data_IF_557919932103
#
_entry.id   IF_557919932103
#
_cell.length_a   1.000
_cell.length_b   1.000
_cell.length_c   1.000
_cell.angle_alpha   90.00
_cell.angle_beta   90.00
_cell.angle_gamma   90.00
#
_symmetry.space_group_name_H-M   'P 1'
#
loop_
_entity.id
_entity.type
_entity.pdbx_description
1 polymer ?
#
# COMPACT_ATOMS: atom_id res chain seq x y z
N UNK A 1 34.98 -21.97 -6.48
CA UNK A 1 33.96 -21.22 -6.70
C UNK A 1 33.77 -21.09 -5.38
N UNK A 2 34.05 -20.26 -4.22
CA UNK A 2 33.31 -20.27 -2.74
C UNK A 2 32.20 -19.74 -2.89
N UNK A 3 31.09 -20.42 -2.56
CA UNK A 3 29.36 -19.27 -2.68
C UNK A 3 29.63 -18.15 -1.85
N UNK A 4 29.17 -17.37 -1.96
CA UNK A 4 28.78 -16.21 -1.73
C UNK A 4 27.65 -16.59 -0.15
N UNK A 5 28.27 -16.05 1.15
CA UNK A 5 27.33 -16.06 1.93
C UNK A 5 26.88 -15.11 2.64
N UNK A 6 25.78 -14.92 3.01
CA UNK A 6 24.59 -13.51 3.30
C UNK A 6 24.02 -13.93 4.94
N UNK A 7 23.45 -12.79 5.73
CA UNK A 7 22.72 -13.30 7.10
C UNK A 7 21.79 -12.98 6.63
N UNK A 8 20.75 -13.62 7.30
CA UNK A 8 19.70 -13.46 7.27
C UNK A 8 18.94 -12.72 8.05
N UNK A 9 18.13 -11.53 8.18
CA UNK A 9 17.78 -10.58 8.63
C UNK A 9 16.97 -10.88 10.29
N UNK A 10 16.12 -12.43 9.82
CA UNK A 10 15.14 -13.12 10.42
C UNK A 10 15.51 -14.24 11.37
N UNK A 11 16.42 -14.95 10.97
CA UNK A 11 16.75 -16.04 11.87
C UNK A 11 18.09 -16.08 12.16
N UNK A 12 19.08 -14.41 12.04
CA UNK A 12 20.53 -14.32 12.43
C UNK A 12 21.68 -15.07 11.75
N UNK A 13 21.24 -15.88 10.85
CA UNK A 13 21.92 -17.18 10.42
C UNK A 13 22.84 -16.74 8.83
N UNK A 14 24.25 -16.89 8.91
CA UNK A 14 24.96 -16.83 7.93
C UNK A 14 24.60 -17.67 7.00
N UNK A 15 23.93 -17.89 5.48
CA UNK A 15 23.16 -18.99 4.97
C UNK A 15 24.11 -18.60 3.13
N UNK A 16 23.77 -19.92 2.99
CA UNK A 16 23.97 -19.50 1.34
C UNK A 16 23.71 -18.81 0.48
N UNK A 17 23.69 -17.39 -0.56
CA UNK A 17 23.16 -17.00 -1.33
C UNK A 17 21.83 -18.11 -2.34
N UNK A 18 21.66 -19.11 -2.59
CA UNK A 18 21.33 -19.78 -3.25
C UNK A 18 20.09 -20.11 -2.14
N UNK A 19 19.81 -19.96 -0.66
CA UNK A 19 19.29 -20.45 0.13
C UNK A 19 17.99 -19.05 0.40
N UNK A 20 18.29 -17.62 -0.27
CA UNK A 20 17.26 -16.11 -0.31
C UNK A 20 16.79 -16.42 -1.46
N UNK A 21 15.49 -15.39 -1.14
CA UNK A 21 14.50 -15.53 -2.46
C UNK A 21 14.51 -13.82 -2.34
N UNK A 22 13.31 -13.36 -3.02
CA UNK A 22 12.73 -11.88 -3.17
C UNK A 22 11.46 -12.28 -2.39
N UNK A 23 11.79 -11.27 -1.49
CA UNK A 23 10.34 -10.97 -0.53
C UNK A 23 10.16 -9.46 -0.80
N UNK A 24 8.54 -9.47 -0.79
CA UNK A 24 7.94 -8.36 -0.79
C UNK A 24 7.77 -7.74 0.64
N UNK A 25 8.50 -6.37 0.61
CA UNK A 25 8.39 -5.86 2.00
C UNK A 25 6.58 -6.19 2.55
N UNK A 26 6.00 -5.40 1.15
CA UNK A 26 4.41 -5.23 1.71
C UNK A 26 3.78 -6.36 1.05
N UNK A 27 2.62 -7.63 1.51
CA UNK A 27 2.53 -8.50 0.30
C UNK A 27 1.94 -8.32 -1.26
N UNK A 28 1.93 -9.07 -1.79
CA UNK A 28 2.09 -8.96 -3.35
C UNK A 28 0.56 -8.63 -3.60
N UNK A 29 -0.19 -9.91 -2.30
CA UNK A 29 -1.61 -10.01 -2.41
C UNK A 29 -2.49 -8.79 -2.34
N UNK A 30 -2.10 -7.52 -1.77
CA UNK A 30 -2.85 -6.33 -1.55
C UNK A 30 -1.61 -5.35 -2.16
N UNK A 31 -0.92 -5.66 -3.69
CA UNK A 31 -0.27 -4.70 -4.50
C UNK A 31 1.39 -4.36 -3.77
N UNK A 32 1.52 -4.83 -3.28
CA UNK A 32 3.17 -4.40 -2.68
C UNK A 32 3.72 -4.88 -3.69
N UNK A 33 4.73 -4.16 -4.21
CA UNK A 33 5.65 -4.12 -5.29
C UNK A 33 7.34 -3.97 -4.51
N UNK A 34 7.30 -3.57 -3.60
CA UNK A 34 8.84 -3.47 -2.90
C UNK A 34 9.00 -4.63 -2.40
N UNK A 35 10.63 -5.02 -3.38
CA UNK A 35 11.00 -6.49 -2.66
C UNK A 35 12.54 -6.40 -2.04
N UNK A 36 12.90 -7.21 -1.31
CA UNK A 36 14.15 -7.31 -0.46
C UNK A 36 14.74 -8.74 -1.22
N UNK A 37 15.69 -8.75 -0.36
CA UNK A 37 16.93 -10.26 -0.52
C UNK A 37 17.35 -10.39 0.71
N UNK A 38 17.04 -9.83 1.95
CA UNK A 38 17.83 -10.22 2.98
C UNK A 38 17.18 -10.90 4.32
N UNK A 39 16.02 -11.85 3.53
CA UNK A 39 14.91 -12.46 4.24
C UNK A 39 15.36 -14.06 3.69
N UNK A 40 15.77 -15.44 4.51
CA UNK A 40 15.63 -16.50 3.56
C UNK A 40 14.43 -17.05 3.62
N UNK A 41 14.71 -18.13 2.44
CA UNK A 41 13.27 -18.53 1.92
C UNK A 41 12.52 -19.10 3.24
N UNK A 42 13.36 -20.31 4.19
CA UNK A 42 12.68 -21.14 5.59
C UNK A 42 11.91 -19.80 6.08
N UNK A 43 12.50 -18.28 6.59
CA UNK A 43 12.00 -17.38 7.22
C UNK A 43 10.58 -16.77 6.41
N UNK A 44 11.20 -16.65 4.63
CA UNK A 44 10.12 -16.02 4.06
C UNK A 44 8.80 -17.08 4.08
N UNK A 45 8.70 -18.12 4.06
CA UNK A 45 7.90 -19.06 3.83
C UNK A 45 6.74 -18.88 5.38
N UNK A 46 7.46 -18.76 6.70
CA UNK A 46 7.23 -18.68 7.81
C UNK A 46 6.02 -17.51 7.71
N UNK A 47 7.00 -15.80 7.32
CA UNK A 47 6.17 -15.02 7.68
C UNK A 47 4.83 -14.91 6.34
N UNK A 48 4.74 -15.79 5.13
CA UNK A 48 4.02 -15.89 4.52
C UNK A 48 2.62 -16.41 5.06
N UNK A 49 3.22 -17.59 6.09
CA UNK A 49 2.20 -18.35 6.58
C UNK A 49 1.30 -18.05 8.22
N UNK A 50 2.31 -17.24 8.27
CA UNK A 50 1.96 -17.07 10.14
C UNK A 50 1.70 -14.90 10.03
N UNK A 51 2.05 -14.19 8.88
CA UNK A 51 1.91 -12.84 9.29
C UNK A 51 1.04 -12.41 7.69
N UNK A 52 1.42 -12.86 6.91
CA UNK A 52 0.92 -12.04 5.66
C UNK A 52 -0.18 -13.12 4.83
N UNK A 53 -0.60 -14.25 5.71
CA UNK A 53 -2.21 -14.88 5.06
C UNK A 53 -2.91 -14.40 6.18
N UNK A 54 -2.45 -13.96 7.80
CA UNK A 54 -3.63 -13.55 8.19
C UNK A 54 -3.43 -12.14 8.09
N UNK A 55 -2.95 -11.18 7.47
CA UNK A 55 -3.31 -9.61 7.19
C UNK A 55 -3.88 -9.79 6.08
N UNK A 56 -3.65 -10.44 4.97
CA UNK A 56 -4.82 -10.25 3.82
C UNK A 56 -5.76 -10.87 3.56
N UNK A 57 -6.07 -12.00 4.97
CA UNK A 57 -7.50 -12.06 4.96
C UNK A 57 -8.48 -11.37 5.56
N UNK A 58 -7.71 -10.56 6.41
CA UNK A 58 -8.55 -9.84 7.25
C UNK A 58 -9.23 -8.75 7.07
N UNK A 59 -10.87 -8.91 7.66
CA UNK A 59 -12.13 -8.10 6.74
C UNK A 59 -11.69 -7.27 6.03
N UNK A 60 -10.90 -5.89 6.95
CA UNK A 60 -10.63 -4.48 6.49
C UNK A 60 -9.78 -4.80 4.96
N UNK A 61 -8.69 -5.54 5.11
CA UNK A 61 -7.79 -5.66 3.69
C UNK A 61 -8.60 -6.24 2.76
N UNK A 62 -9.51 -7.11 2.75
CA UNK A 62 -10.47 -7.94 2.14
C UNK A 62 -11.47 -6.83 1.34
N UNK A 63 -12.03 -6.15 2.49
CA UNK A 63 -13.12 -5.03 1.59
C UNK A 63 -12.26 -4.10 0.19
N UNK A 64 -11.09 -3.54 0.94
CA UNK A 64 -10.17 -2.88 0.09
C UNK A 64 -9.76 -3.94 -1.33
N UNK A 65 -9.64 -4.81 -0.94
CA UNK A 65 -9.40 -6.29 -2.15
C UNK A 65 -9.94 -5.74 -3.08
N UNK A 66 -11.65 -6.25 -2.68
CA UNK A 66 -12.28 -6.37 -3.53
C UNK A 66 -12.95 -4.95 -4.19
N UNK A 67 -12.35 -3.85 -3.04
CA UNK A 67 -13.18 -2.37 -4.29
C UNK A 67 -11.78 -1.97 -5.19
N UNK A 68 -10.71 -2.44 -4.62
CA UNK A 68 -9.39 -1.99 -5.76
C UNK A 68 -9.23 -3.59 -7.23
N UNK A 69 -9.91 -4.25 -6.65
CA UNK A 69 -9.97 -5.69 -7.40
C UNK A 69 -8.82 -6.32 -7.63
N UNK A 70 -8.21 -6.65 -6.34
CA UNK A 70 -6.66 -7.31 -6.08
C UNK A 70 -6.55 -8.99 -6.03
N UNK A 71 -6.95 -9.29 -6.97
CA UNK A 71 -6.82 -10.87 -7.44
C UNK A 71 -5.49 -11.63 -6.89
N UNK A 72 -5.37 -12.56 -6.15
CA UNK A 72 -4.36 -13.06 -6.26
C UNK A 72 -3.67 -13.83 -7.61
N UNK A 73 -2.75 -13.62 -7.76
CA UNK A 73 -2.46 -14.84 -9.12
C UNK A 73 -3.25 -15.75 -9.46
N UNK A 74 -3.84 -16.37 -10.45
CA UNK A 74 -4.99 -18.14 -10.56
C UNK A 74 -5.60 -17.51 -10.80
N UNK A 75 -6.87 -18.91 -10.48
CA UNK A 75 -8.30 -19.15 -10.64
C UNK A 75 -9.09 -18.57 -9.27
N UNK A 76 -8.29 -18.43 -7.94
CA UNK A 76 -9.08 -18.15 -6.94
C UNK A 76 -9.37 -16.82 -6.65
N UNK A 77 -10.59 -16.38 -6.51
CA UNK A 77 -11.85 -15.10 -6.38
C UNK A 77 -11.01 -14.75 -4.88
N UNK A 78 -10.91 -13.34 -4.82
CA UNK A 78 -11.05 -12.62 -3.44
C UNK A 78 -12.28 -13.37 -2.33
N UNK A 79 -11.67 -13.27 -1.55
CA UNK A 79 -12.28 -13.84 -0.07
C UNK A 79 -13.93 -12.87 0.36
N UNK A 80 -15.02 -13.53 0.34
CA UNK A 80 -15.61 -12.65 1.25
C UNK A 80 -15.40 -12.82 2.66
N UNK A 81 -15.47 -11.16 3.23
CA UNK A 81 -15.24 -10.97 4.12
C UNK A 81 -16.45 -10.43 5.26
N UNK A 82 -17.57 -11.09 4.31
CA UNK A 82 -19.28 -10.78 5.13
C UNK A 82 -19.56 -12.26 4.84
N UNK A 83 -18.55 -13.57 4.80
CA UNK A 83 -19.29 -14.68 4.34
C UNK A 83 -20.58 -15.23 5.91
N UNK A 84 -21.69 -15.37 5.83
CA UNK A 84 -22.45 -15.70 6.92
C UNK A 84 -24.00 -15.14 6.20
N UNK A 85 -24.59 -16.18 7.16
CA UNK A 85 -25.66 -15.34 7.20
C UNK A 85 -26.20 -14.41 8.51
N UNK A 86 -27.17 -13.40 8.11
CA UNK A 86 -27.01 -12.54 9.07
C UNK A 86 -28.61 -12.31 9.30
N UNK A 87 -29.15 -11.89 10.49
CA UNK A 87 -30.54 -11.69 11.20
C UNK A 87 -31.01 -9.92 11.15
N UNK A 88 -31.50 -9.74 10.26
CA UNK A 88 -32.55 -8.52 10.85
C UNK A 88 -33.35 -8.28 12.27
N UNK A 89 -33.67 -7.12 12.35
CA UNK A 89 -34.34 -7.00 13.92
C UNK A 89 -35.73 -7.66 13.78
N UNK A 90 -36.33 -7.36 12.19
CA UNK A 90 -37.56 -8.07 11.87
C UNK A 90 -37.72 -9.94 12.15
N UNK A 91 -36.33 -10.67 12.20
CA UNK A 91 -35.43 -11.69 11.82
C UNK A 91 -35.62 -12.21 10.63
N UNK A 92 -35.75 -11.68 9.64
CA UNK A 92 -35.15 -11.40 8.26
C UNK A 92 -33.77 -11.60 8.11
N UNK A 93 -33.64 -13.39 7.18
CA UNK A 93 -32.11 -13.40 7.25
C UNK A 93 -31.52 -12.85 5.81
N UNK A 94 -30.20 -12.63 5.61
CA UNK A 94 -29.83 -12.19 4.75
C UNK A 94 -28.38 -12.70 4.63
N UNK A 95 -27.74 -12.62 3.51
CA UNK A 95 -26.33 -12.70 3.21
C UNK A 95 -25.49 -11.77 2.67
N UNK A 96 -24.35 -11.48 2.72
CA UNK A 96 -23.83 -10.12 2.02
C UNK A 96 -22.64 -11.03 1.44
N UNK A 97 -22.69 -10.25 -0.37
CA UNK A 97 -21.86 -10.97 -1.59
C UNK A 97 -21.16 -9.68 -2.06
N UNK A 98 -20.18 -9.92 -2.97
CA UNK A 98 -20.01 -8.53 -3.83
C UNK A 98 -20.20 -9.32 -5.08
N UNK A 99 -20.59 -7.97 -6.05
CA UNK A 99 -20.66 -7.90 -7.15
C UNK A 99 -19.60 -7.86 -8.52
N UNK A 100 -19.40 -8.11 -9.93
CA UNK A 100 -17.99 -8.08 -10.79
C UNK A 100 -17.63 -6.44 -10.63
N UNK A 101 -17.90 -5.64 -10.03
CA UNK A 101 -18.06 -4.03 -9.91
C UNK A 101 -16.98 -3.91 -8.74
N UNK A 102 -17.02 -5.20 -7.60
CA UNK A 102 -16.24 -5.00 -6.32
C UNK A 102 -17.62 -4.26 -5.24
N UNK A 103 -18.62 -4.27 -5.19
CA UNK A 103 -19.83 -3.44 -4.49
C UNK A 103 -20.24 -4.49 -3.90
N UNK A 104 -20.55 -4.28 -2.44
CA UNK A 104 -21.46 -5.17 -1.33
C UNK A 104 -22.87 -5.16 -1.42
N UNK A 105 -23.16 -6.66 -1.95
CA UNK A 105 -24.96 -6.67 -1.86
C UNK A 105 -25.35 -7.50 -1.49
N UNK A 106 -26.71 -7.14 -0.44
CA UNK A 106 -27.26 -7.89 0.47
C UNK A 106 -28.53 -8.77 -0.66
N UNK A 107 -28.65 -10.43 -0.11
CA UNK A 107 -29.53 -11.01 -0.53
C UNK A 107 -29.88 -11.61 0.75
N UNK A 108 -31.87 -11.37 0.67
CA UNK A 108 -32.85 -12.58 1.50
C UNK A 108 -32.46 -13.70 1.47
N UNK A 109 -32.38 -14.58 2.65
CA UNK A 109 -32.71 -15.64 2.59
C UNK A 109 -33.96 -16.28 1.88
N UNK A 110 -34.35 -17.44 1.15
CA UNK A 110 -35.89 -17.94 0.72
C UNK A 110 -36.75 -18.06 2.04
N UNK A 111 -37.80 -17.46 2.57
CA UNK A 111 -38.55 -17.55 3.77
C UNK A 111 -39.90 -17.86 3.20
N UNK A 112 -40.04 -19.25 3.69
CA UNK A 112 -41.53 -19.64 3.18
C UNK A 112 -42.29 -19.54 4.29
N UNK A 113 -43.40 -18.93 4.60
CA UNK A 113 -44.80 -18.75 5.16
C UNK A 113 -45.87 -19.14 5.23
N UNK A 114 -46.60 -20.18 5.74
CA UNK A 114 -47.92 -20.82 5.64
C UNK A 114 -49.24 -20.15 6.53
N UNK A 115 -50.36 -20.13 6.56
CA UNK A 115 -51.65 -19.55 7.11
C UNK A 115 -52.45 -21.16 6.70
N UNK A 116 -52.89 -21.24 7.74
CA UNK A 116 -53.90 -22.25 7.73
C UNK A 116 -55.43 -21.78 7.84
N UNK A 117 -55.74 -22.29 6.80
CA UNK A 117 -57.17 -21.74 6.60
C UNK A 117 -58.42 -22.92 7.12
N UNK A 118 -60.15 -22.05 6.99
CA UNK A 118 -60.89 -23.63 7.11
C UNK A 118 -60.71 -24.45 6.29
N UNK A 119 -61.22 -25.59 6.45
CA UNK A 119 -60.81 -27.20 6.00
C UNK A 119 -59.38 -27.63 6.42
N UNK A 120 -58.86 -27.22 7.21
CA UNK A 120 -57.16 -27.59 7.04
C UNK A 120 -56.59 -27.03 5.39
N UNK A 121 -57.06 -26.52 4.48
CA UNK A 121 -56.01 -26.17 4.07
C UNK A 121 -55.15 -24.76 4.13
N UNK A 122 -54.13 -24.83 3.05
CA UNK A 122 -53.05 -23.66 3.20
C UNK A 122 -52.90 -23.20 2.08
N UNK A 123 -52.89 -21.44 2.46
CA UNK A 123 -51.94 -19.98 1.74
C UNK A 123 -50.74 -20.50 2.08
N UNK A 124 -49.60 -20.49 0.99
CA UNK A 124 -48.10 -20.12 1.33
C UNK A 124 -47.70 -18.68 0.54
N UNK A 125 -46.60 -18.92 1.28
CA UNK A 125 -45.63 -17.16 0.81
C UNK A 125 -44.47 -16.97 0.72
N UNK A 126 -43.98 -17.26 -0.58
CA UNK A 126 -42.37 -17.26 -0.85
C UNK A 126 -42.09 -16.08 -0.86
N UNK A 127 -40.95 -15.56 0.02
CA UNK A 127 -40.27 -14.64 -0.22
C UNK A 127 -38.37 -15.02 -0.82
N UNK A 128 -38.15 -14.70 -1.80
CA UNK A 128 -36.77 -14.78 -2.25
C UNK A 128 -36.35 -13.86 -3.06
N UNK A 129 -35.15 -13.64 -3.64
CA UNK A 129 -34.39 -13.03 -3.99
C UNK A 129 -34.45 -12.79 -4.95
N UNK A 130 -34.64 -11.51 -5.76
CA UNK A 130 -34.83 -11.52 -7.45
C UNK A 130 -34.00 -12.57 -8.21
N UNK A 131 -32.94 -12.79 -8.70
CA UNK A 131 -31.97 -13.39 -8.44
C UNK A 131 -31.91 -15.16 -8.43
N UNK A 132 -32.43 -15.66 -7.46
CA UNK A 132 -32.62 -16.74 -7.49
C UNK A 132 -34.62 -17.12 -7.91
N UNK A 133 -35.06 -16.45 -8.84
CA UNK A 133 -36.78 -16.75 -9.35
C UNK A 133 -36.18 -17.74 -10.15
N UNK A 134 -35.61 -18.45 -10.45
CA UNK A 134 -35.45 -19.62 -11.30
C UNK A 134 -35.39 -21.04 -10.45
N UNK A 135 -34.94 -20.67 -9.05
CA UNK A 135 -34.89 -21.66 -8.44
C UNK A 135 -36.31 -22.10 -7.37
N UNK A 136 -37.32 -20.61 -7.62
CA UNK A 136 -38.69 -21.47 -6.84
C UNK A 136 -39.48 -22.55 -6.81
N UNK A 137 -39.13 -22.98 -8.40
CA UNK A 137 -39.99 -24.93 -8.04
C UNK A 137 -39.37 -25.67 -7.19
N UNK A 138 -37.78 -25.64 -7.23
CA UNK A 138 -37.42 -26.48 -6.49
C UNK A 138 -37.39 -26.10 -5.41
N UNK A 139 -37.47 -24.86 -4.43
CA UNK A 139 -37.84 -24.62 -3.01
C UNK A 139 -39.07 -24.82 -2.45
N UNK A 140 -39.99 -24.58 -3.32
CA UNK A 140 -41.82 -25.02 -2.71
C UNK A 140 -41.84 -26.49 -2.83
N UNK A 141 -41.37 -27.68 -3.84
CA UNK A 141 -41.10 -28.67 -3.60
C UNK A 141 -40.54 -29.36 -2.04
N UNK A 142 -39.12 -28.21 -1.87
CA UNK A 142 -38.81 -28.94 -0.76
C UNK A 142 -39.43 -28.41 0.61
N UNK A 143 -40.11 -27.30 0.81
CA UNK A 143 -40.40 -26.73 1.48
C UNK A 143 -41.87 -27.89 1.92
N UNK A 144 -42.93 -27.91 0.88
CA UNK A 144 -43.96 -29.21 0.41
C UNK A 144 -43.97 -30.67 1.26
N UNK A 145 -42.85 -31.14 0.97
CA UNK A 145 -41.90 -32.42 1.32
C UNK A 145 -41.79 -32.03 2.94
N UNK A 146 -41.30 -31.37 3.40
CA UNK A 146 -40.98 -31.20 4.72
C UNK A 146 -42.22 -30.94 5.57
N UNK A 147 -43.17 -30.02 5.08
CA UNK A 147 -44.28 -30.55 5.82
C UNK A 147 -45.29 -31.41 5.62
N UNK A 148 -45.13 -32.00 4.60
CA UNK A 148 -45.86 -33.40 4.30
C UNK A 148 -47.28 -32.70 3.77
N UNK A 149 -47.33 -31.78 2.89
CA UNK A 149 -48.19 -30.96 2.12
C UNK A 149 -48.11 -31.66 0.78
N UNK A 150 -49.11 -31.46 -0.12
CA UNK A 150 -49.22 -31.80 -1.25
C UNK A 150 -50.15 -30.30 -1.96
N UNK A 151 -50.10 -29.18 -3.32
CA UNK A 151 -50.30 -28.80 -4.05
C UNK A 151 -52.00 -29.00 -4.36
N UNK A 152 -52.99 -28.72 -4.09
CA UNK A 152 -54.36 -28.60 -4.50
C UNK A 152 -54.10 -27.75 -5.77
N UNK A 153 -53.88 -26.63 -6.15
CA UNK A 153 -54.14 -25.80 -7.60
C UNK A 153 -52.56 -25.17 -7.52
N UNK A 154 -52.20 -25.04 -8.79
CA UNK A 154 -50.89 -24.70 -9.01
C UNK A 154 -51.33 -23.33 -9.40
N UNK A 155 -51.57 -22.23 -8.84
CA UNK A 155 -52.00 -20.50 -8.90
C UNK A 155 -50.64 -19.93 -8.71
N UNK A 156 -49.64 -19.81 -9.56
CA UNK A 156 -48.74 -19.11 -8.78
C UNK A 156 -49.10 -17.45 -9.20
N UNK A 157 -49.63 -16.66 -8.74
CA UNK A 157 -49.80 -15.11 -8.91
C UNK A 157 -48.39 -14.68 -9.66
N UNK A 158 -48.82 -13.73 -9.78
CA UNK A 158 -47.79 -12.64 -10.65
C UNK A 158 -46.37 -12.21 -9.29
N UNK A 159 -45.33 -12.12 -9.47
CA UNK A 159 -44.55 -11.78 -7.96
C UNK A 159 -44.77 -10.32 -7.95
N UNK A 160 -45.27 -9.92 -6.82
CA UNK A 160 -44.95 -8.52 -6.12
C UNK A 160 -43.75 -8.66 -6.02
N UNK A 161 -42.97 -7.63 -6.40
CA UNK A 161 -41.56 -6.51 -6.74
C UNK A 161 -41.30 -5.88 -5.29
N UNK A 162 -40.61 -5.98 -4.20
CA UNK A 162 -40.34 -5.08 -2.90
C UNK A 162 -39.10 -4.74 -3.02
N UNK A 163 -39.22 -3.54 -3.55
CA UNK A 163 -37.76 -2.85 -3.07
C UNK A 163 -37.00 -2.92 -1.76
N UNK A 164 -35.93 -3.20 -1.78
CA UNK A 164 -34.92 -4.07 -0.39
C UNK A 164 -34.78 -2.84 0.46
N UNK A 165 -34.69 -2.50 1.58
CA UNK A 165 -34.17 -1.72 2.51
C UNK A 165 -32.64 -1.32 2.67
N UNK A 166 -32.27 -0.15 2.77
CA UNK A 166 -30.69 -0.13 3.27
C UNK A 166 -29.88 -0.75 4.66
N UNK A 167 -29.12 -2.06 4.14
CA UNK A 167 -28.75 -2.10 5.54
C UNK A 167 -27.81 -2.08 6.08
N UNK A 168 -28.01 -1.81 7.67
CA UNK A 168 -26.26 -1.39 7.87
C UNK A 168 -25.54 -2.70 9.13
N UNK A 169 -24.44 -2.62 8.49
CA UNK A 169 -23.97 -4.13 8.77
C UNK A 169 -22.98 -3.66 10.19
N UNK A 170 -23.09 -3.81 11.10
CA UNK A 170 -22.00 -3.60 12.19
C UNK A 170 -21.06 -4.88 12.54
N UNK A 171 -20.14 -4.94 12.27
CA UNK A 171 -18.98 -5.52 11.85
C UNK A 171 -18.09 -5.25 13.10
N UNK A 172 -17.38 -6.58 14.41
CA UNK A 172 -16.36 -5.99 15.12
C UNK A 172 -14.80 -7.36 14.69
N UNK A 173 -14.07 -6.76 14.52
CA UNK A 173 -12.65 -7.60 14.23
C UNK A 173 -11.70 -7.23 15.22
N UNK A 174 -10.36 -8.30 14.99
CA UNK A 174 -9.48 -8.26 15.72
C UNK A 174 -8.29 -7.43 14.95
N UNK A 175 -7.61 -6.78 15.61
CA UNK A 175 -6.51 -5.73 14.17
C UNK A 175 -5.40 -6.75 14.86
N UNK A 176 -5.08 -7.63 15.69
CA UNK A 176 -3.98 -8.38 15.69
C UNK A 176 -3.13 -8.54 14.47
N UNK A 177 -3.79 -9.08 13.26
CA UNK A 177 -3.39 -9.13 11.92
C UNK A 177 -2.93 -8.27 11.80
N UNK A 178 -3.46 -6.78 11.70
CA UNK A 178 -3.19 -6.09 11.23
C UNK A 178 -1.53 -5.17 11.85
N UNK A 179 -1.63 -5.25 12.98
CA UNK A 179 -0.42 -4.35 13.49
C UNK A 179 0.90 -6.04 13.13
N UNK A 180 0.56 -6.68 13.28
CA UNK A 180 1.58 -7.75 13.51
C UNK A 180 2.04 -7.55 11.49
N UNK A 181 1.13 -7.39 10.79
CA UNK A 181 1.57 -7.05 9.33
C UNK A 181 2.43 -5.89 9.29
N UNK A 182 2.26 -5.01 10.33
CA UNK A 182 2.82 -3.52 10.25
C UNK A 182 4.22 -3.70 10.61
N UNK A 183 4.15 -4.50 11.72
CA UNK A 183 5.25 -4.37 12.63
C UNK A 183 6.67 -5.56 11.74
N UNK A 184 5.66 -6.23 10.83
CA UNK A 184 6.90 -6.85 9.34
C UNK A 184 7.24 -5.82 8.76
N UNK A 185 6.12 -5.26 8.16
CA UNK A 185 6.67 -4.06 6.73
C UNK A 185 8.17 -3.45 7.69
N UNK A 186 7.50 -2.67 8.90
CA UNK A 186 8.55 -2.06 9.74
C UNK A 186 10.07 -2.53 9.77
N UNK A 187 9.64 -3.42 10.37
CA UNK A 187 11.13 -4.55 11.11
C UNK A 187 11.80 -4.65 9.23
N UNK A 188 11.53 -5.33 8.16
CA UNK A 188 11.78 -5.74 7.07
C UNK A 188 12.75 -4.01 6.46
N UNK A 189 11.47 -3.23 6.29
CA UNK A 189 12.13 -1.81 5.47
C UNK A 189 13.05 -1.46 6.60
N UNK A 190 13.29 -1.41 7.83
CA UNK A 190 13.93 -0.73 8.46
C UNK A 190 15.26 -1.37 8.94
N UNK A 191 15.30 -2.93 8.75
CA UNK A 191 16.98 -3.33 8.32
C UNK A 191 17.61 -3.26 6.36
N UNK A 192 16.56 -2.71 5.62
CA UNK A 192 17.09 -2.73 4.45
C UNK A 192 17.25 -1.31 4.56
N UNK A 193 16.25 -0.57 4.88
CA UNK A 193 17.34 1.24 4.62
C UNK A 193 18.24 1.35 5.77
N UNK A 194 18.76 1.04 7.55
CA UNK A 194 18.87 1.57 8.67
C UNK A 194 20.67 0.57 8.78
N UNK A 195 21.60 1.20 8.84
CA UNK A 195 23.07 0.53 8.69
C UNK A 195 23.11 0.21 9.74
N UNK A 196 23.31 -1.17 9.89
CA UNK A 196 23.65 -1.87 11.64
C UNK A 196 22.14 -1.98 12.38
N UNK A 197 21.54 -1.73 12.25
CA UNK A 197 19.75 -2.10 12.81
C UNK A 197 19.90 -2.91 13.43
N UNK A 198 20.58 -4.53 12.86
CA UNK A 198 20.53 -5.63 13.58
C UNK A 198 21.03 -5.60 14.97
N UNK A 199 22.09 -4.65 15.36
CA UNK A 199 22.30 -4.04 16.57
C UNK A 199 21.53 -3.72 17.56
N UNK A 200 20.34 -3.04 17.04
CA UNK A 200 19.61 -2.71 17.51
C UNK A 200 18.91 -3.41 19.01
N UNK A 201 18.83 -2.88 19.99
CA UNK A 201 17.88 -3.58 21.17
C UNK A 201 16.40 -3.89 20.63
N UNK A 202 15.68 -3.02 19.95
CA UNK A 202 14.20 -3.09 19.49
C UNK A 202 14.18 -3.57 18.49
N UNK A 203 15.80 -3.76 17.48
CA UNK A 203 15.41 -4.74 16.35
C UNK A 203 15.63 -6.56 17.04
N UNK A 204 16.41 -6.82 17.91
CA UNK A 204 16.20 -8.22 17.97
C UNK A 204 14.64 -8.40 19.41
N UNK A 205 14.23 -7.35 19.68
CA UNK A 205 13.12 -7.70 20.37
C UNK A 205 12.06 -7.87 19.42
N UNK A 206 12.06 -7.24 17.87
CA UNK A 206 10.88 -7.26 17.14
C UNK A 206 11.21 -8.31 16.11
N UNK A 207 12.19 -9.22 16.28
CA UNK A 207 12.81 -10.36 15.83
C UNK A 207 12.34 -11.35 16.64
N UNK A 208 12.57 -11.58 17.66
CA UNK A 208 11.84 -12.62 18.93
C UNK A 208 10.30 -12.56 18.53
N UNK A 209 9.84 -11.71 18.64
CA UNK A 209 8.06 -11.21 18.47
C UNK A 209 7.98 -11.93 16.96
N UNK A 210 8.04 -11.49 15.80
CA UNK A 210 8.20 -12.04 14.50
C UNK A 210 8.20 -13.45 14.22
N UNK A 211 9.77 -14.19 15.57
CA UNK A 211 9.13 -15.63 15.30
C UNK A 211 8.52 -16.14 16.30
N UNK A 212 7.35 -15.78 16.44
CA UNK A 212 6.57 -16.58 17.64
C UNK A 212 5.29 -16.41 16.60
N UNK A 213 3.88 -17.63 16.91
CA UNK A 213 3.02 -16.84 16.85
C UNK A 213 2.42 -15.81 17.03
N UNK A 214 1.29 -15.26 16.54
CA UNK A 214 0.43 -14.04 17.05
C UNK A 214 0.41 -14.19 18.27
N UNK A 215 0.85 -13.36 19.42
CA UNK A 215 0.30 -13.01 20.71
C UNK A 215 -0.66 -11.80 21.01
N UNK A 216 -2.06 -12.52 20.96
CA UNK A 216 -3.05 -11.40 20.99
C UNK A 216 -3.19 -10.68 22.13
N UNK A 217 -2.51 -10.93 23.25
CA UNK A 217 -2.77 -9.83 24.40
C UNK A 217 -1.69 -8.96 24.34
N UNK A 218 -0.80 -9.14 23.64
CA UNK A 218 0.57 -8.31 24.27
C UNK A 218 0.85 -7.39 22.71
N UNK A 219 0.19 -7.60 21.10
CA UNK A 219 0.46 -7.02 20.37
C UNK A 219 0.31 -5.57 20.20
N UNK A 220 -0.80 -4.68 21.26
CA UNK A 220 -0.90 -3.67 21.41
C UNK A 220 0.10 -3.24 21.98
N UNK A 221 1.10 -3.70 22.83
CA UNK A 221 2.08 -2.98 23.65
C UNK A 221 3.49 -2.23 22.66
N UNK A 222 3.14 -2.89 21.20
CA UNK A 222 4.02 -2.55 19.98
C UNK A 222 3.49 -1.20 19.76
N UNK A 223 2.51 -0.53 19.85
CA UNK A 223 1.75 0.77 19.41
C UNK A 223 2.13 1.79 19.88
N UNK A 224 2.65 3.06 19.80
CA UNK A 224 2.24 4.25 20.16
C UNK A 224 1.34 4.45 20.57
N UNK A 225 1.02 4.93 21.88
CA UNK A 225 -0.12 5.17 22.22
C UNK A 225 0.09 6.92 22.27
N UNK A 226 0.83 7.98 22.21
CA UNK A 226 0.82 9.17 21.71
C UNK A 226 -0.06 9.97 21.15
N UNK A 227 -0.86 10.24 21.08
CA UNK A 227 -1.80 10.59 20.45
C UNK A 227 -1.29 12.02 19.59
N UNK A 228 -0.52 13.16 20.31
CA UNK A 228 0.13 14.41 19.53
C UNK A 228 1.54 13.79 18.55
N UNK A 229 2.15 12.96 19.27
CA UNK A 229 2.98 12.05 18.03
C UNK A 229 1.74 11.46 16.95
N UNK A 230 1.27 10.95 17.17
CA UNK A 230 0.30 10.05 15.67
C UNK A 230 -0.54 11.11 14.99
N UNK A 231 -0.87 12.31 15.71
CA UNK A 231 -1.32 13.36 14.82
C UNK A 231 -0.03 14.17 14.17
N UNK A 232 0.79 14.17 14.69
CA UNK A 232 1.89 14.97 14.07
C UNK A 232 2.15 14.31 12.90
N UNK A 233 1.80 12.97 12.90
CA UNK A 233 2.69 12.06 11.58
C UNK A 233 1.54 12.04 10.57
N UNK A 234 0.20 11.96 11.18
CA UNK A 234 -0.68 12.14 10.22
C UNK A 234 -0.94 12.91 9.32
N UNK A 235 -0.82 14.23 10.38
CA UNK A 235 -0.73 15.51 9.31
C UNK A 235 0.67 15.97 8.29
N UNK A 236 1.66 14.77 8.66
CA UNK A 236 2.51 15.07 7.39
C UNK A 236 2.56 14.01 6.09
N UNK A 237 1.30 13.47 6.63
CA UNK A 237 1.30 12.33 5.63
C UNK A 237 -0.39 12.75 4.76
N UNK A 238 -1.29 13.55 6.02
CA UNK A 238 -2.15 14.33 4.29
C UNK A 238 -1.96 15.80 3.97
N UNK A 239 -0.63 16.21 4.00
CA UNK A 239 -0.40 17.18 3.65
C UNK A 239 0.52 16.78 1.99
N UNK A 240 0.58 15.59 1.75
CA UNK A 240 1.25 14.80 0.29
C UNK A 240 0.06 15.35 -0.32
N UNK A 241 -0.57 16.11 -1.56
CA UNK A 241 -1.70 16.31 -1.77
C UNK A 241 -1.99 15.17 -3.05
N UNK A 242 -0.72 14.29 -3.36
CA UNK A 242 -0.89 13.26 -4.16
C UNK A 242 -1.11 11.67 -3.38
N UNK A 243 -1.12 11.55 -2.25
CA UNK A 243 -1.94 10.54 -1.59
C UNK A 243 -3.18 10.03 -2.18
N UNK A 244 -3.30 9.25 -2.38
CA UNK A 244 -4.69 8.49 -2.46
C UNK A 244 -5.16 7.36 -1.48
N UNK A 245 -6.46 6.85 -1.38
CA UNK A 245 -7.11 5.84 -0.48
C UNK A 245 -6.24 4.60 -0.70
N UNK A 246 -6.14 3.88 -2.12
CA UNK A 246 -5.08 2.93 -2.99
C UNK A 246 -3.99 3.34 -2.79
N UNK A 247 -2.94 4.05 -1.97
CA UNK A 247 -1.50 4.13 -2.20
C UNK A 247 -1.42 3.52 -0.58
N UNK A 248 -0.10 2.75 -0.53
CA UNK A 248 0.30 2.26 0.46
C UNK A 248 2.16 3.03 0.80
N UNK A 249 2.36 3.67 2.28
CA UNK A 249 3.06 4.23 2.27
C UNK A 249 3.81 3.59 3.63
N UNK A 250 5.46 3.92 3.48
CA UNK A 250 5.82 3.39 4.83
C UNK A 250 6.92 4.70 5.26
N UNK A 251 7.00 5.56 5.81
CA UNK A 251 7.87 7.05 6.38
C UNK A 251 8.22 6.19 7.59
N UNK A 252 10.06 6.06 7.43
CA UNK A 252 11.04 6.06 8.81
C UNK A 252 11.85 7.08 8.66
N UNK A 253 11.64 7.63 9.91
CA UNK A 253 11.63 9.17 10.10
C UNK A 253 12.73 9.04 11.59
N UNK A 254 13.66 9.59 11.75
CA UNK A 254 14.27 10.17 13.17
C UNK A 254 13.34 11.03 13.68
N UNK A 255 13.12 10.96 15.15
CA UNK A 255 12.14 12.38 15.72
C UNK A 255 13.50 12.32 16.87
N UNK A 256 13.21 13.93 17.36
CA UNK A 256 14.64 14.33 17.98
C UNK A 256 14.37 13.92 19.38
N UNK A 257 15.78 13.47 19.98
CA UNK A 257 15.39 12.93 21.81
C UNK A 257 14.23 11.57 21.52
N UNK A 258 13.60 10.85 20.64
CA UNK A 258 12.62 10.37 20.78
C UNK A 258 12.88 9.08 20.14
N UNK A 259 13.70 9.06 19.19
CA UNK A 259 14.35 7.84 18.32
C UNK A 259 13.87 7.69 16.91
N UNK A 260 13.91 6.44 16.51
CA UNK A 260 13.60 6.29 15.04
C UNK A 260 11.98 5.54 14.51
N UNK A 261 11.34 6.40 13.95
CA UNK A 261 9.99 6.12 13.63
C UNK A 261 9.44 4.81 12.46
N UNK A 262 8.86 4.48 12.75
CA UNK A 262 7.86 3.92 11.50
C UNK A 262 6.60 3.85 11.19
N UNK A 263 6.25 4.92 10.06
CA UNK A 263 4.63 4.95 10.01
C UNK A 263 4.03 4.62 8.68
N UNK A 264 3.20 3.38 9.15
CA UNK A 264 2.78 2.28 7.76
C UNK A 264 1.03 2.81 7.44
N UNK A 265 1.07 3.03 6.36
CA UNK A 265 -0.40 3.77 6.13
C UNK A 265 -0.62 2.13 4.60
N UNK A 266 -1.64 1.59 5.35
CA UNK A 266 -2.10 0.33 4.22
C UNK A 266 -3.74 0.41 3.69
N UNK A 267 -3.92 0.61 2.72
CA UNK A 267 -5.08 1.50 2.57
C UNK A 267 -5.39 2.65 3.33
N UNK A 268 -6.45 2.21 4.47
CA UNK A 268 -7.16 3.41 5.30
C UNK A 268 -6.32 3.27 6.41
N UNK A 269 -5.58 1.91 6.49
CA UNK A 269 -5.27 1.93 8.21
C UNK A 269 -3.93 2.51 8.44
N UNK A 270 -3.84 3.16 9.33
CA UNK A 270 -2.33 3.24 9.86
C UNK A 270 -1.43 2.91 10.81
N UNK A 271 -0.17 2.79 10.87
CA UNK A 271 -0.05 2.46 12.21
C UNK A 271 1.83 2.83 12.25
N UNK A 272 1.57 3.23 13.65
CA UNK A 272 3.12 3.84 14.01
C UNK A 272 3.92 3.09 15.21
N UNK A 273 4.83 3.05 14.67
CA UNK A 273 5.95 1.57 15.47
C UNK A 273 7.44 2.57 15.59
N UNK A 274 7.54 2.57 16.98
CA UNK A 274 8.72 2.77 17.47
C UNK A 274 10.22 1.82 16.80
N UNK A 275 10.76 1.91 15.92
CA UNK A 275 11.71 1.38 15.51
C UNK A 275 13.24 0.93 16.58
N UNK A 276 13.76 2.42 16.75
CA UNK A 276 14.84 2.17 17.95
C UNK A 276 14.72 3.78 18.97
N UNK A 277 15.42 3.53 19.86
CA UNK A 277 15.02 4.58 20.83
C UNK A 277 16.41 5.24 20.13
N UNK A 278 17.23 5.55 19.57
CA UNK A 278 18.42 6.27 19.11
C UNK A 278 17.51 6.56 17.38
N UNK A 279 18.41 7.85 17.12
CA UNK A 279 18.26 8.89 15.86
C UNK A 279 18.81 8.24 14.86
N UNK A 280 18.44 6.56 14.23
CA UNK A 280 19.43 6.18 13.33
C UNK A 280 19.84 6.84 11.50
N UNK A 281 19.13 7.71 11.22
CA UNK A 281 18.62 8.06 10.06
C UNK A 281 18.84 9.60 10.21
N UNK A 282 20.12 10.57 9.73
CA UNK A 282 20.08 12.00 9.85
C UNK A 282 18.36 12.52 8.82
N UNK A 283 17.74 11.81 7.63
CA UNK A 283 16.74 12.55 7.45
C UNK A 283 15.62 11.18 7.04
N UNK A 284 14.04 11.79 7.19
CA UNK A 284 13.13 10.72 6.74
C UNK A 284 13.80 9.83 5.36
N UNK A 285 13.01 8.63 5.47
CA UNK A 285 12.89 8.17 3.90
C UNK A 285 11.80 7.14 3.74
N UNK A 286 11.13 7.67 2.39
CA UNK A 286 9.59 7.45 2.36
C UNK A 286 9.53 6.75 1.44
N UNK A 287 9.04 5.14 1.29
CA UNK A 287 8.06 4.48 0.62
C UNK A 287 6.80 4.62 0.34
N UNK A 288 6.58 4.61 -1.19
CA UNK A 288 5.20 5.10 -1.88
C UNK A 288 4.90 3.57 -2.74
N UNK A 289 3.75 3.13 -2.36
CA UNK A 289 3.60 2.24 -3.57
C UNK A 289 2.06 1.76 -3.76
N UNK A 290 2.01 2.66 -5.45
CA UNK A 290 0.87 2.32 -5.94
C UNK A 290 0.22 1.07 -5.88
N UNK A 291 -0.69 1.00 -5.40
CA UNK A 291 -1.37 -0.53 -5.60
C UNK A 291 -2.14 -0.85 -7.16
N UNK A 292 -2.43 0.66 -7.75
CA UNK A 292 -3.32 0.54 -9.22
C UNK A 292 -2.54 0.14 -10.10
N UNK A 293 -1.49 1.21 -9.77
CA UNK A 293 -0.83 1.21 -10.91
C UNK A 293 0.58 -0.07 -10.94
N UNK A 294 0.59 -0.62 -9.91
CA UNK A 294 1.77 -1.93 -9.76
C UNK A 294 3.50 -1.21 -9.50
N UNK A 295 3.15 -0.03 -9.26
CA UNK A 295 4.30 0.71 -9.09
C UNK A 295 4.99 1.26 -7.64
N UNK A 296 6.30 1.13 -7.04
CA UNK A 296 6.46 1.97 -6.11
C UNK A 296 7.75 2.91 -6.40
N UNK A 297 7.95 4.10 -5.17
CA UNK A 297 9.16 4.76 -5.33
C UNK A 297 9.74 5.02 -4.02
N UNK A 298 10.74 5.18 -4.06
CA UNK A 298 11.34 5.31 -2.27
C UNK A 298 12.12 6.60 -2.79
N UNK A 299 11.68 7.51 -1.33
CA UNK A 299 12.24 8.98 -1.41
C UNK A 299 13.66 8.58 -0.29
N UNK A 300 14.76 8.62 -0.80
CA UNK A 300 15.76 8.94 0.35
C UNK A 300 16.22 10.03 -0.51
N UNK A 301 16.49 11.15 0.88
CA UNK A 301 17.12 12.32 1.18
C UNK A 301 18.77 12.05 0.68
N UNK A 302 19.04 12.64 -0.57
CA UNK A 302 20.36 12.45 -0.84
C UNK A 302 21.06 13.81 -0.59
N UNK A 303 22.13 13.10 0.08
CA UNK A 303 22.53 14.36 0.46
C UNK A 303 24.09 14.24 -1.21
N UNK A 304 23.27 15.15 -1.43
CA UNK A 304 24.29 15.54 -3.10
C UNK A 304 25.66 15.74 -3.21
N UNK A 305 26.86 14.45 -3.79
CA UNK A 305 28.02 15.11 -3.04
C UNK A 305 28.55 16.14 -4.63
N UNK A 306 28.13 15.59 -5.59
CA UNK A 306 28.26 16.57 -6.66
C UNK A 306 27.15 16.29 -7.81
N UNK A 307 27.21 16.89 -8.99
CA UNK A 307 26.29 17.11 -9.98
C UNK A 307 26.74 17.16 -11.62
N UNK A 308 27.06 16.49 -12.67
CA UNK A 308 27.43 17.01 -13.89
C UNK A 308 26.17 17.72 -14.69
N UNK A 309 26.05 18.87 -15.01
CA UNK A 309 25.30 19.10 -15.91
C UNK A 309 25.45 19.65 -17.38
N UNK A 310 24.80 18.61 -18.27
CA UNK A 310 24.51 19.07 -19.70
C UNK A 310 22.83 19.99 -19.89
N UNK A 311 23.57 20.64 -20.33
CA UNK A 311 22.61 21.97 -20.80
C UNK A 311 22.03 22.03 -22.53
N UNK A 312 20.98 21.98 -23.10
CA UNK A 312 20.51 22.23 -24.51
C UNK A 312 19.95 23.82 -24.24
N UNK A 313 20.52 24.67 -24.93
CA UNK A 313 20.63 25.96 -25.42
C UNK A 313 19.66 26.18 -26.55
N UNK A 314 18.71 27.10 -26.84
CA UNK A 314 18.03 27.33 -27.69
C UNK A 314 18.95 28.38 -28.86
N UNK A 315 19.05 27.37 -30.21
CA UNK A 315 19.79 28.15 -31.65
C UNK A 315 20.97 28.73 -31.34
N UNK A 316 21.85 28.05 -30.73
CA UNK A 316 23.34 28.55 -31.24
C UNK A 316 24.23 27.82 -32.09
N UNK A 317 24.32 28.21 -33.33
CA UNK A 317 25.37 28.01 -34.59
C UNK A 317 26.65 27.47 -33.99
N UNK A 318 26.94 28.11 -32.90
CA UNK A 318 28.18 27.62 -31.77
C UNK A 318 27.66 26.55 -31.22
N UNK A 319 28.46 25.34 -31.41
CA UNK A 319 28.60 24.55 -30.21
C UNK A 319 28.35 24.35 -28.94
N UNK A 320 27.57 23.76 -27.85
CA UNK A 320 27.39 23.91 -26.55
C UNK A 320 28.51 22.88 -26.35
N UNK A 321 30.21 23.65 -26.42
CA UNK A 321 31.41 22.86 -25.86
C UNK A 321 31.14 23.37 -24.44
N UNK A 322 30.66 22.74 -23.83
CA UNK A 322 31.08 22.47 -22.21
C UNK A 322 29.87 22.04 -21.28
N UNK A 323 30.33 20.75 -20.93
CA UNK A 323 29.27 20.22 -20.05
C UNK A 323 29.85 21.39 -18.20
N UNK A 324 28.75 21.90 -18.07
CA UNK A 324 29.54 22.69 -16.79
C UNK A 324 29.81 21.58 -15.57
N UNK A 325 31.05 21.11 -15.10
CA UNK A 325 31.18 20.31 -14.38
C UNK A 325 31.26 21.71 -13.28
N UNK A 326 30.66 21.70 -12.30
CA UNK A 326 30.75 22.59 -11.21
C UNK A 326 30.48 21.71 -9.82
N UNK A 327 31.34 21.35 -9.03
CA UNK A 327 31.30 20.64 -7.53
C UNK A 327 30.18 21.24 -6.84
N UNK A 328 29.82 22.27 -6.64
CA UNK A 328 28.73 23.09 -6.12
C UNK A 328 27.16 23.65 -6.54
N UNK A 329 26.99 23.56 -7.68
CA UNK A 329 26.28 23.87 -8.64
C UNK A 329 25.90 25.90 -8.39
N UNK A 330 27.23 26.32 -8.21
CA UNK A 330 27.56 27.68 -8.26
C UNK A 330 27.02 28.55 -9.83
N UNK A 331 25.97 28.66 -10.19
CA UNK A 331 25.72 28.78 -11.52
C UNK A 331 24.40 29.21 -11.31
N UNK A 332 24.48 31.14 -11.53
CA UNK A 332 23.81 31.63 -11.09
C UNK A 332 22.62 31.55 -12.36
N UNK A 333 21.24 31.37 -12.25
CA UNK A 333 20.17 31.72 -13.16
C UNK A 333 19.43 32.78 -13.18
N UNK A 334 19.01 33.47 -14.52
CA UNK A 334 19.10 34.49 -14.28
C UNK A 334 17.16 34.44 -15.51
N UNK A 335 16.74 35.38 -15.37
CA UNK A 335 15.28 35.70 -16.20
C UNK A 335 15.71 36.60 -17.70
N UNK A 336 15.10 36.73 -18.36
CA UNK A 336 15.23 37.02 -19.88
C UNK A 336 15.80 38.24 -19.67
N UNK A 337 15.89 39.20 -18.39
CA UNK A 337 15.93 40.93 -18.40
C UNK A 337 17.46 41.04 -17.87
N UNK A 338 17.99 39.46 -17.34
CA UNK A 338 19.76 39.59 -16.64
C UNK A 338 19.33 39.40 -14.88
N UNK A 339 17.83 39.67 -14.79
CA UNK A 339 18.09 39.46 -13.03
C UNK A 339 18.53 38.11 -12.47
N UNK A 340 19.23 37.75 -11.08
CA UNK A 340 19.12 36.75 -11.28
C UNK A 340 17.84 35.93 -10.11
N UNK A 341 17.62 35.09 -10.63
CA UNK A 341 16.59 33.97 -10.44
C UNK A 341 17.04 33.73 -9.20
N UNK A 342 17.81 32.48 -9.30
CA UNK A 342 18.83 31.73 -8.34
C UNK A 342 20.75 31.94 -8.40
N UNK A 343 20.75 31.74 -7.06
CA UNK A 343 22.52 32.02 -6.82
C UNK A 343 23.26 30.06 -7.42
N UNK A 344 22.28 29.30 -7.63
CA UNK A 344 22.37 28.07 -7.61
C UNK A 344 22.18 27.41 -8.99
N UNK A 345 22.31 26.44 -9.80
CA UNK A 345 21.76 26.05 -10.76
C UNK A 345 20.83 24.94 -10.31
N UNK A 346 20.99 24.04 -9.05
CA UNK A 346 20.52 23.03 -8.23
C UNK A 346 18.95 23.49 -7.97
N UNK A 347 18.92 24.73 -7.54
CA UNK A 347 17.02 25.28 -6.81
C UNK A 347 16.58 25.05 -8.56
N UNK A 348 16.97 24.93 -8.93
CA UNK A 348 15.82 24.46 -10.86
C UNK A 348 14.83 23.72 -10.99
N UNK A 349 15.79 22.22 -9.69
CA UNK A 349 15.67 20.73 -9.26
C UNK A 349 14.31 21.23 -8.17
N UNK A 350 13.88 22.34 -7.66
CA UNK A 350 13.09 22.80 -6.96
C UNK A 350 12.87 21.52 -5.60
N UNK A 351 13.70 21.06 -5.15
CA UNK A 351 13.48 19.96 -3.81
C UNK A 351 12.37 18.50 -4.39
N UNK A 352 12.51 18.51 -5.80
CA UNK A 352 11.12 17.42 -6.49
C UNK A 352 11.58 15.86 -6.25
N UNK A 353 11.71 15.43 -5.00
CA UNK A 353 11.03 13.99 -5.04
C UNK A 353 11.65 13.02 -6.22
N UNK A 354 12.57 12.27 -6.01
CA UNK A 354 13.14 11.59 -6.43
C UNK A 354 12.32 10.43 -6.30
N UNK A 355 11.45 9.98 -7.49
CA UNK A 355 10.76 8.67 -7.13
C UNK A 355 11.87 7.90 -8.59
N UNK A 356 12.41 6.35 -7.48
CA UNK A 356 13.10 5.70 -8.82
C UNK A 356 12.47 5.04 -9.34
N UNK A 357 12.40 5.26 -10.89
CA UNK A 357 11.71 4.19 -11.63
C UNK A 357 12.30 2.78 -11.24
N UNK A 358 11.07 2.09 -11.61
CA UNK A 358 11.32 0.30 -11.30
C UNK A 358 12.63 -0.10 -11.44
N UNK A 359 13.16 -0.76 -10.60
CA UNK A 359 14.70 -1.63 -10.92
C UNK A 359 16.08 -1.27 -11.07
N UNK A 360 16.16 0.66 -10.74
CA UNK A 360 17.64 0.15 -10.52
C UNK A 360 17.85 0.75 -9.12
N UNK A 361 18.66 -0.19 -8.48
CA UNK A 361 19.30 -0.53 -7.34
C UNK A 361 19.81 1.49 -7.66
N UNK A 362 20.10 1.65 -6.41
CA UNK A 362 20.88 2.97 -5.79
C UNK A 362 22.46 3.12 -6.67
N UNK A 363 22.37 3.37 -8.05
CA UNK A 363 23.05 3.90 -8.82
C UNK A 363 24.17 4.86 -8.08
N UNK A 364 25.09 4.30 -7.79
CA UNK A 364 26.75 6.15 -7.09
C UNK A 364 26.47 7.21 -7.98
N UNK A 365 25.48 7.24 -9.58
CA UNK A 365 25.46 8.26 -9.56
C UNK A 365 23.76 7.99 -10.46
N UNK A 366 22.86 8.86 -10.29
CA UNK A 366 21.30 8.95 -10.75
C UNK A 366 21.28 10.01 -11.84
N UNK A 367 20.89 9.91 -13.06
CA UNK A 367 20.36 11.10 -14.05
C UNK A 367 18.97 11.60 -13.82
N UNK A 368 18.91 12.64 -13.53
CA UNK A 368 17.50 14.14 -13.52
C UNK A 368 17.84 14.45 -14.80
N UNK A 369 16.44 14.60 -15.32
CA UNK A 369 16.49 15.67 -16.64
C UNK A 369 15.04 16.20 -16.87
N UNK A 370 15.26 17.55 -17.04
CA UNK A 370 14.09 18.49 -16.58
C UNK A 370 14.23 19.48 -18.04
N UNK A 371 12.55 19.70 -18.61
CA UNK A 371 12.65 20.18 -19.62
C UNK A 371 11.66 21.70 -19.40
N UNK A 372 12.33 22.59 -19.80
CA UNK A 372 11.39 23.81 -19.60
C UNK A 372 11.04 24.38 -21.02
N UNK A 373 9.61 24.11 -21.00
CA UNK A 373 8.66 24.00 -22.46
C UNK A 373 8.44 25.53 -22.31
N UNK A 374 8.34 26.10 -20.98
CA UNK A 374 7.30 27.59 -20.81
C UNK A 374 8.21 28.59 -20.05
N UNK A 375 8.87 28.21 -18.98
CA UNK A 375 9.96 28.93 -18.12
C UNK A 375 10.73 29.39 -18.77
N UNK A 376 11.55 31.05 -18.27
CA UNK A 376 12.59 31.70 -19.52
C UNK A 376 13.61 31.62 -18.55
N UNK A 377 14.52 30.88 -18.01
CA UNK A 377 15.32 30.35 -17.44
C UNK A 377 16.41 30.88 -18.10
N UNK A 378 17.61 31.64 -17.82
CA UNK A 378 18.73 31.74 -18.49
C UNK A 378 20.48 31.35 -17.74
N UNK A 379 21.11 31.49 -18.71
CA UNK A 379 22.13 31.61 -17.91
C UNK A 379 23.71 32.59 -18.71
N UNK A 380 24.42 32.81 -18.06
CA UNK A 380 25.46 33.89 -18.64
C UNK A 380 26.49 33.23 -19.63
N UNK A 381 26.76 33.59 -20.90
CA UNK A 381 27.82 33.00 -21.64
C UNK A 381 29.19 33.35 -21.16
N UNK A 382 29.89 32.24 -22.10
CA UNK A 382 31.18 32.02 -21.32
C UNK A 382 32.02 33.62 -21.91
N UNK A 383 31.60 34.29 -22.84
CA UNK A 383 32.28 35.57 -23.23
C UNK A 383 31.29 36.80 -23.01
N UNK A 384 30.52 36.35 -21.78
CA UNK A 384 29.94 37.31 -20.75
C UNK A 384 29.18 38.29 -21.76
N UNK A 385 29.06 38.07 -22.88
CA UNK A 385 27.60 39.23 -23.47
C UNK A 385 26.62 38.86 -23.85
N UNK A 386 26.33 37.63 -23.72
CA UNK A 386 24.70 36.78 -23.82
C UNK A 386 24.38 36.18 -22.94
N UNK A 387 22.96 36.09 -22.95
CA UNK A 387 21.84 35.32 -22.08
C UNK A 387 21.45 34.31 -22.80
N UNK A 388 21.80 32.68 -22.29
CA UNK A 388 21.59 31.82 -23.15
C UNK A 388 20.38 31.40 -22.28
N UNK A 389 19.22 30.98 -23.55
CA UNK A 389 18.12 30.58 -22.73
C UNK A 389 18.65 28.70 -22.54
N UNK A 390 17.72 28.24 -21.39
CA UNK A 390 18.06 26.74 -20.55
C UNK A 390 16.90 26.01 -21.41
N UNK A 391 16.86 25.19 -22.37
CA UNK A 391 15.60 24.19 -23.04
C UNK A 391 15.52 22.92 -22.03
N UNK A 392 16.35 22.52 -21.84
CA UNK A 392 16.77 21.47 -20.97
C UNK A 392 17.97 21.50 -20.13
N UNK A 393 17.92 20.46 -18.69
CA UNK A 393 19.25 20.33 -17.91
C UNK A 393 18.87 19.07 -17.51
N UNK A 394 19.90 18.19 -17.96
CA UNK A 394 20.51 16.86 -17.12
C UNK A 394 21.73 17.17 -16.37
N UNK A 395 21.23 16.55 -15.15
CA UNK A 395 22.06 16.47 -14.02
C UNK A 395 22.31 15.29 -13.47
N UNK A 396 23.31 14.89 -13.54
CA UNK A 396 24.42 13.49 -12.86
C UNK A 396 24.52 13.64 -11.44
N UNK A 397 23.83 13.16 -10.41
CA UNK A 397 24.14 13.27 -8.92
C UNK A 397 24.74 12.21 -8.42
N UNK A 398 25.72 12.60 -8.09
CA UNK A 398 26.35 11.14 -7.16
C UNK A 398 26.23 10.94 -5.90
N UNK A 399 25.59 9.90 -5.35
CA UNK A 399 25.14 9.54 -4.09
C UNK A 399 25.79 9.10 -3.26
N UNK A 400 26.19 9.81 -1.48
CA UNK A 400 26.51 9.08 -0.49
C UNK A 400 25.89 8.08 -0.46
N UNK A 401 26.09 6.87 -0.28
CA UNK A 401 25.81 5.30 -0.19
C UNK A 401 26.30 5.20 1.45
#
# INVERSE_FOLDING_TARGET
MGTSKKKCIVCNQIKNETEFNREHVIPETIGGVYEIKSVCILCNERFGKKIDTPLVNHKVILINRHEYKLKRGGYRGIPNPFKGIYVQDNGEKYTVNFNQEGEATADILPKFEDNVLENNKRVGKLTIAKKDMDKIPRIINRELINRKLYMLDKIMPEPIEIQGEELVLIERTNNNPLIFGALKIAYEFCHEVVPNYVNDELSEKYRKVLLKPIDEDNIGKFLIKDEVLINAFLNRVLKIDTIEKHHHLIFLTPVKNRGTFCFIKLFQMTVLIKMSKKEMLENEVILFNDVIQGKCGMQIPVNIKSFDVKLKLADDKSKPKGALTNDNGQTPVFNEKGEILYNHLDKLIGAEYIVPKRNEFISKSMKIRQEFSNNNFYLKGTDETGLLKIEAIEFKVRLLI
#
